data_IF_074609798119
#
_entry.id   IF_074609798119
#
_cell.length_a   1.000
_cell.length_b   1.000
_cell.length_c   1.000
_cell.angle_alpha   90.00
_cell.angle_beta   90.00
_cell.angle_gamma   90.00
#
_symmetry.space_group_name_H-M   'P 1'
#
loop_
_entity.id
_entity.type
_entity.pdbx_description
1 polymer ?
#
# COMPACT_ATOMS: atom_id res chain seq x y z
N UNK A 1 7.69 -6.54 15.10
CA UNK A 1 8.48 -7.13 13.96
C UNK A 1 7.41 -6.79 12.19
N UNK A 2 6.77 -7.48 12.28
CA UNK A 2 5.83 -7.10 11.06
C UNK A 2 5.12 -6.26 11.18
N UNK A 3 4.68 -5.58 12.87
CA UNK A 3 3.85 -4.68 12.37
C UNK A 3 5.07 -3.08 12.37
N UNK A 4 6.11 -3.32 12.28
CA UNK A 4 7.23 -2.57 12.86
C UNK A 4 7.38 -2.36 10.75
N UNK A 5 7.72 -3.49 10.51
CA UNK A 5 7.57 -3.32 8.70
C UNK A 5 6.57 -2.65 7.90
N UNK A 6 5.03 -2.84 8.29
CA UNK A 6 4.06 -2.38 8.37
C UNK A 6 3.90 -0.95 8.13
N UNK A 7 4.07 -0.49 9.59
CA UNK A 7 4.36 1.05 9.84
C UNK A 7 5.27 1.88 8.91
N UNK A 8 6.35 1.32 8.59
CA UNK A 8 7.67 1.78 8.12
C UNK A 8 7.07 2.09 6.71
N UNK A 9 6.59 0.58 6.09
CA UNK A 9 5.71 0.76 4.48
C UNK A 9 4.73 1.62 4.16
N UNK A 10 3.81 1.37 5.05
CA UNK A 10 2.92 2.60 5.35
C UNK A 10 3.18 4.07 5.32
N UNK A 11 4.07 4.47 5.92
CA UNK A 11 5.04 6.07 5.89
C UNK A 11 5.53 6.17 4.41
N UNK A 12 6.22 4.90 4.06
CA UNK A 12 7.00 5.08 2.91
C UNK A 12 5.99 5.98 1.40
N UNK A 13 4.73 4.81 1.71
CA UNK A 13 3.75 4.98 0.47
C UNK A 13 2.78 6.02 0.75
N UNK A 14 2.79 6.95 2.09
CA UNK A 14 2.28 8.12 2.23
C UNK A 14 2.92 9.14 1.75
N UNK A 15 4.40 9.18 1.92
CA UNK A 15 5.63 10.34 1.27
C UNK A 15 5.42 9.60 -0.21
N UNK A 16 5.81 9.08 -0.80
CA UNK A 16 5.65 8.59 -2.04
C UNK A 16 4.58 8.82 -2.99
N UNK A 17 3.49 8.99 -2.37
CA UNK A 17 2.29 9.05 -3.27
C UNK A 17 1.60 10.09 -2.60
N UNK A 18 0.70 10.29 -1.49
CA UNK A 18 0.03 10.91 -1.26
C UNK A 18 0.78 12.13 -1.08
N UNK A 19 1.53 12.57 -0.84
CA UNK A 19 2.38 13.65 -0.69
C UNK A 19 2.55 14.65 -1.78
N UNK A 20 2.84 13.46 -3.22
CA UNK A 20 3.30 14.14 -4.35
C UNK A 20 2.27 14.70 -5.19
N UNK A 21 2.28 15.78 -5.17
CA UNK A 21 1.19 17.03 -5.99
C UNK A 21 1.01 16.53 -7.23
N UNK A 22 1.84 15.99 -7.96
CA UNK A 22 1.80 15.77 -9.54
C UNK A 22 0.58 14.66 -9.38
N UNK A 23 0.31 13.77 -8.77
CA UNK A 23 -0.53 12.53 -8.61
C UNK A 23 -2.16 13.11 -8.13
N UNK A 24 -2.73 12.42 -8.79
CA UNK A 24 -4.21 13.82 -8.74
C UNK A 24 -4.86 13.08 -7.33
N UNK A 25 -5.77 14.31 -7.02
CA UNK A 25 -5.78 14.18 -5.84
C UNK A 25 -7.04 13.05 -5.10
N UNK A 26 -7.93 12.44 -6.52
CA UNK A 26 -8.40 11.37 -6.17
C UNK A 26 -7.91 10.06 -5.71
N UNK A 27 -6.78 9.63 -6.19
CA UNK A 27 -5.82 8.68 -6.41
C UNK A 27 -5.27 8.86 -4.63
N UNK A 28 -4.59 9.95 -4.36
CA UNK A 28 -3.80 10.49 -3.45
C UNK A 28 -4.73 10.27 -1.92
N UNK A 29 -6.17 10.38 -1.99
CA UNK A 29 -7.60 10.59 -0.99
C UNK A 29 -7.19 9.01 -1.49
N UNK A 30 -7.90 8.35 -2.16
CA UNK A 30 -7.77 6.61 -2.46
C UNK A 30 -6.63 5.65 -1.34
N UNK A 31 -5.43 6.28 -1.92
CA UNK A 31 -4.08 5.69 -1.13
C UNK A 31 -4.57 5.77 0.55
N UNK A 32 -4.64 7.17 0.70
CA UNK A 32 -4.71 7.66 1.94
C UNK A 32 -5.56 6.46 2.71
N UNK A 33 -6.70 6.86 2.37
CA UNK A 33 -8.10 5.82 2.86
C UNK A 33 -7.92 4.35 3.04
N UNK A 34 -7.12 3.81 1.79
CA UNK A 34 -6.64 2.23 1.74
C UNK A 34 -5.73 2.22 2.62
N UNK A 35 -4.74 2.78 2.98
CA UNK A 35 -3.42 2.42 4.11
C UNK A 35 -4.66 2.76 5.54
N UNK A 36 -5.40 3.92 5.98
CA UNK A 36 -5.93 3.59 7.05
C UNK A 36 -6.93 2.68 7.45
N UNK A 37 -7.73 2.24 6.37
CA UNK A 37 -8.58 1.12 6.25
C UNK A 37 -8.80 -0.13 6.51
N UNK A 38 -7.23 -0.33 5.98
CA UNK A 38 -6.86 -1.91 5.79
C UNK A 38 -5.52 -2.58 6.21
N UNK A 39 -4.43 -1.70 5.73
CA UNK A 39 -3.01 -1.47 6.36
C UNK A 39 -3.00 -1.89 7.70
N UNK A 40 -3.43 -0.33 8.19
CA UNK A 40 -2.92 0.15 9.44
C UNK A 40 -4.25 -0.33 10.65
N UNK A 41 -5.33 -1.37 9.85
CA UNK A 41 -6.25 -1.75 10.88
C UNK A 41 -5.67 -3.20 11.62
N UNK A 42 -5.26 -2.56 12.48
CA UNK A 42 -5.19 -4.09 13.72
C UNK A 42 -5.70 -4.93 13.62
N UNK A 43 -7.41 -5.14 13.91
CA UNK A 43 -8.15 -5.41 14.15
C UNK A 43 -8.63 -6.57 12.96
N UNK A 44 -7.80 -6.47 11.89
CA UNK A 44 -7.97 -7.56 10.84
C UNK A 44 -6.66 -8.34 10.83
N UNK A 45 -7.07 -9.57 10.32
CA UNK A 45 -5.56 -10.54 10.18
C UNK A 45 -4.90 -10.03 9.30
N UNK A 46 -3.76 -10.47 9.38
CA UNK A 46 -2.74 -9.20 8.52
C UNK A 46 -2.53 -10.16 7.02
N UNK A 47 -2.86 -11.16 6.36
CA UNK A 47 -3.21 -11.29 4.85
C UNK A 47 -4.45 -10.39 4.19
N UNK A 48 -5.53 -10.46 5.18
CA UNK A 48 -6.90 -9.79 4.66
C UNK A 48 -5.98 -7.91 4.77
N UNK A 49 -5.37 -7.48 5.73
CA UNK A 49 -4.78 -5.95 5.80
C UNK A 49 -4.23 -5.77 4.36
N UNK A 50 -3.40 -6.83 4.13
CA UNK A 50 -1.89 -6.59 3.40
C UNK A 50 -2.93 -6.88 1.55
N UNK A 51 -3.70 -7.69 1.54
CA UNK A 51 -4.39 -8.12 0.35
C UNK A 51 -5.26 -6.66 0.03
N UNK A 52 -6.23 -6.47 0.65
CA UNK A 52 -6.74 -5.72 0.61
C UNK A 52 -6.51 -4.00 0.34
N UNK A 53 -5.21 -3.96 0.93
CA UNK A 53 -4.50 -2.71 0.69
C UNK A 53 -4.10 -2.34 -0.90
N UNK A 54 -3.42 -3.88 -1.54
CA UNK A 54 -2.77 -4.46 -2.36
C UNK A 54 -4.13 -4.28 -3.86
N UNK A 55 -5.58 -4.25 -3.23
CA UNK A 55 -6.43 -4.12 -4.34
C UNK A 55 -6.61 -2.46 -4.53
N UNK A 56 -6.48 -1.93 -3.49
CA UNK A 56 -6.61 -0.31 -3.78
C UNK A 56 -5.57 0.57 -4.45
N UNK A 57 -4.84 -0.27 -4.38
CA UNK A 57 -2.75 0.45 -5.02
C UNK A 57 -3.40 -0.04 -6.65
N UNK A 58 -3.59 -1.44 -6.99
CA UNK A 58 -3.81 -2.15 -8.22
C UNK A 58 -4.80 -0.83 -8.78
N UNK A 59 -5.96 -0.70 -8.23
CA UNK A 59 -7.41 0.07 -8.63
C UNK A 59 -6.22 1.57 -9.56
N UNK A 60 -5.20 2.34 -8.30
CA UNK A 60 -5.03 3.11 -8.62
C UNK A 60 -4.37 3.68 -9.53
N UNK A 61 -3.38 2.00 -9.62
CA UNK A 61 -2.34 1.96 -11.38
C UNK A 61 -3.07 1.87 -12.25
N UNK A 62 -4.73 1.93 -12.54
CA UNK A 62 -5.09 1.89 -13.38
C UNK A 62 -5.86 3.43 -13.50
N UNK A 63 -5.54 4.03 -13.20
CA UNK A 63 -5.89 5.96 -13.87
C UNK A 63 -5.00 5.93 -14.58
N UNK A 64 -5.83 6.87 -15.52
CA UNK A 64 -5.50 7.33 -16.82
C UNK A 64 -4.07 8.57 -16.59
N UNK A 65 -4.86 9.34 -15.30
CA UNK A 65 -3.55 10.68 -15.37
C UNK A 65 -2.56 10.15 -14.28
N UNK A 66 -2.11 8.64 -13.67
CA UNK A 66 -1.40 9.08 -12.76
C UNK A 66 0.03 9.30 -13.32
N UNK A 67 1.07 9.88 -12.75
CA UNK A 67 2.18 10.36 -13.58
C UNK A 67 2.94 9.04 -13.35
N UNK A 68 4.15 8.33 -14.45
CA UNK A 68 4.90 7.20 -14.91
C UNK A 68 5.11 6.79 -13.23
N UNK A 69 6.36 7.73 -12.80
CA UNK A 69 6.89 7.75 -11.49
C UNK A 69 6.01 7.06 -10.63
N UNK A 70 5.06 7.62 -10.42
CA UNK A 70 3.99 6.97 -9.05
C UNK A 70 3.38 5.75 -9.52
N UNK A 71 3.28 5.92 -10.94
CA UNK A 71 3.02 4.45 -11.00
C UNK A 71 3.84 3.17 -11.15
N UNK A 72 5.16 3.53 -10.90
CA UNK A 72 6.38 2.63 -11.17
C UNK A 72 6.64 2.68 -9.56
N UNK A 73 6.63 3.62 -8.86
CA UNK A 73 6.73 3.63 -7.29
C UNK A 73 5.34 2.60 -6.65
N UNK A 74 3.86 2.53 -6.63
CA UNK A 74 2.93 1.73 -7.09
C UNK A 74 2.60 0.53 -7.09
N UNK A 75 3.73 -0.50 -8.13
CA UNK A 75 4.17 -1.55 -8.68
C UNK A 75 5.42 -2.31 -7.28
N UNK A 76 6.12 -1.15 -7.05
CA UNK A 76 7.16 -1.71 -6.22
C UNK A 76 6.20 -2.02 -4.77
N UNK A 77 5.44 -0.71 -4.43
CA UNK A 77 4.99 -0.84 -3.09
C UNK A 77 3.71 -2.57 -3.22
N UNK A 78 3.23 -2.34 -3.68
CA UNK A 78 2.75 -3.79 -4.03
C UNK A 78 3.76 -4.87 -3.62
N UNK A 79 4.37 -5.23 -4.50
CA UNK A 79 5.85 -5.86 -4.23
C UNK A 79 6.44 -6.34 -2.70
N UNK A 80 6.17 -4.97 -2.10
CA UNK A 80 7.03 -4.56 -0.83
C UNK A 80 5.43 -5.91 -0.19
N UNK A 81 4.76 -5.30 -0.12
CA UNK A 81 3.25 -5.62 0.13
C UNK A 81 3.50 -7.38 0.30
N UNK A 82 3.61 -7.88 -1.01
CA UNK A 82 3.76 -9.33 -0.95
C UNK A 82 4.64 -9.90 -0.02
N UNK A 83 5.76 -9.23 -0.22
CA UNK A 83 7.04 -9.91 0.81
C UNK A 83 6.65 -10.21 1.94
N UNK A 84 5.89 -8.71 2.32
CA UNK A 84 5.39 -9.12 4.16
C UNK A 84 4.52 -10.42 4.45
N UNK A 85 3.76 -10.54 3.38
CA UNK A 85 2.58 -11.60 3.57
C UNK A 85 3.36 -13.09 3.49
N UNK A 86 4.19 -13.43 2.20
CA UNK A 86 4.96 -14.37 2.06
C UNK A 86 5.81 -14.77 3.54
N UNK A 87 6.82 -13.89 3.84
CA UNK A 87 7.68 -14.13 5.37
C UNK A 87 6.41 -14.50 6.36
N UNK A 88 5.51 -13.02 6.52
CA UNK A 88 4.53 -14.15 7.52
C UNK A 88 3.92 -15.47 7.77
N UNK A 89 3.46 -15.65 6.58
CA UNK A 89 3.16 -17.17 6.00
C UNK A 89 4.28 -17.84 6.61
N UNK A 90 4.87 -18.16 5.96
CA UNK A 90 6.18 -18.83 6.11
C UNK A 90 6.69 -18.80 7.93
N UNK A 91 6.23 -17.82 8.53
CA UNK A 91 7.16 -17.95 10.04
C UNK A 91 5.99 -18.44 11.11
N UNK A 92 4.61 -18.48 10.04
CA UNK A 92 3.32 -18.74 11.13
C UNK A 92 2.84 -20.68 11.03
N UNK A 93 3.79 -21.06 9.99
CA UNK A 93 4.17 -22.42 10.11
C UNK A 93 4.78 -23.46 11.02
#
# INVERSE_FOLDING_TARGET
>A
MVEAQISSLSQDIRSSIAEDSSVPRNVRSNVVTGLETYLLNKQDDLDLRVYSTISVLEEQINDANIPQHARTRLFEFIRDLEGIVLKWEKTSE
#
